data_IF_197182327245
#
_entry.id   IF_197182327245
#
_cell.length_a   1.000
_cell.length_b   1.000
_cell.length_c   1.000
_cell.angle_alpha   90.00
_cell.angle_beta   90.00
_cell.angle_gamma   90.00
#
_symmetry.space_group_name_H-M   'P 1'
#
loop_
_entity.id
_entity.type
_entity.pdbx_description
1 polymer ?
#
# COMPACT_ATOMS: atom_id res chain seq x y z
N UNK A 1 7.71 -16.38 -54.50
CA UNK A 1 6.60 -15.77 -53.41
C UNK A 1 6.19 -16.95 -52.28
N UNK A 2 7.46 -17.25 -51.65
CA UNK A 2 7.32 -18.19 -50.65
C UNK A 2 6.03 -17.74 -49.23
N UNK A 3 4.88 -18.74 -49.03
CA UNK A 3 3.99 -18.51 -47.83
C UNK A 3 4.73 -19.74 -47.12
N UNK A 4 5.33 -18.91 -45.93
CA UNK A 4 5.52 -19.52 -44.56
C UNK A 4 4.29 -20.08 -44.07
N UNK A 5 4.55 -21.11 -44.49
CA UNK A 5 3.06 -21.92 -43.61
C UNK A 5 3.21 -21.85 -41.51
N UNK A 6 2.54 -20.54 -40.94
CA UNK A 6 2.24 -20.69 -39.37
C UNK A 6 1.74 -21.78 -39.25
N UNK A 7 3.22 -22.73 -38.49
CA UNK A 7 1.95 -24.19 -38.06
C UNK A 7 1.90 -23.55 -36.24
N UNK A 8 0.85 -22.72 -36.32
CA UNK A 8 -0.49 -23.14 -34.69
C UNK A 8 -0.49 -24.23 -34.01
N UNK A 9 0.84 -24.16 -32.86
CA UNK A 9 0.66 -25.13 -32.11
C UNK A 9 0.45 -24.60 -31.12
N UNK A 10 -0.97 -25.05 -30.51
CA UNK A 10 -2.07 -24.93 -29.71
C UNK A 10 -1.42 -25.28 -28.69
N UNK A 11 -0.01 -25.22 -27.76
CA UNK A 11 0.07 -25.42 -26.20
C UNK A 11 -0.17 -24.46 -25.55
N UNK A 12 -0.41 -23.91 -24.21
CA UNK A 12 -1.16 -23.25 -23.24
C UNK A 12 -0.32 -22.47 -23.03
N UNK A 13 0.55 -21.17 -24.30
CA UNK A 13 0.91 -20.32 -24.30
C UNK A 13 -0.02 -19.11 -24.28
N UNK A 14 0.13 -18.13 -23.69
CA UNK A 14 -0.94 -17.14 -24.05
C UNK A 14 -0.41 -16.46 -25.33
N UNK A 15 -1.21 -16.23 -26.04
CA UNK A 15 -0.62 -15.46 -27.70
C UNK A 15 -0.47 -14.09 -27.32
N UNK A 16 1.19 -14.20 -27.02
CA UNK A 16 1.73 -12.88 -27.18
C UNK A 16 1.96 -12.42 -28.37
N UNK A 17 0.61 -11.99 -28.74
CA UNK A 17 0.67 -10.95 -29.85
C UNK A 17 1.87 -9.43 -29.45
N UNK A 18 2.64 -9.53 -30.03
CA UNK A 18 3.60 -8.64 -29.91
C UNK A 18 3.60 -7.27 -30.61
N UNK A 19 2.43 -6.47 -30.25
CA UNK A 19 2.12 -5.61 -30.63
C UNK A 19 3.63 -4.68 -30.26
N UNK A 20 4.46 -4.49 -31.52
CA UNK A 20 5.58 -3.19 -31.41
C UNK A 20 5.07 -1.76 -30.91
N UNK A 21 4.97 -1.44 -29.63
CA UNK A 21 4.05 -0.46 -28.87
C UNK A 21 5.71 0.87 -29.73
N UNK A 22 4.93 0.93 -30.22
CA UNK A 22 5.67 2.34 -30.90
C UNK A 22 6.33 3.51 -29.82
N UNK A 23 7.66 3.52 -29.62
CA UNK A 23 7.81 4.01 -28.57
C UNK A 23 7.62 5.71 -28.78
N UNK A 24 7.06 5.84 -27.60
CA UNK A 24 6.36 7.71 -27.40
C UNK A 24 7.19 8.56 -27.58
N UNK A 25 7.62 9.39 -28.58
CA UNK A 25 7.74 10.24 -28.87
C UNK A 25 8.24 11.62 -27.68
N UNK A 26 9.19 12.21 -27.39
CA UNK A 26 9.20 12.93 -26.34
C UNK A 26 7.57 14.36 -26.29
N UNK A 27 7.56 14.09 -27.63
CA UNK A 27 6.25 15.43 -27.68
C UNK A 27 5.09 14.91 -27.44
N UNK A 28 4.80 13.58 -27.96
CA UNK A 28 3.66 12.61 -26.90
C UNK A 28 3.49 12.59 -25.78
N UNK A 29 4.56 11.73 -25.09
CA UNK A 29 4.61 12.14 -23.71
C UNK A 29 4.19 13.48 -22.76
N UNK A 30 4.89 14.93 -23.50
CA UNK A 30 4.54 16.02 -23.54
C UNK A 30 3.10 16.64 -22.86
N UNK A 31 2.52 16.02 -24.44
CA UNK A 31 1.38 16.20 -25.09
C UNK A 31 -0.17 15.73 -23.96
N UNK A 32 0.49 13.96 -23.73
CA UNK A 32 -0.23 13.09 -23.35
C UNK A 32 -0.76 13.78 -21.71
N UNK A 33 -2.13 13.46 -21.51
CA UNK A 33 -2.94 13.98 -20.49
C UNK A 33 -3.91 12.99 -19.50
N UNK A 34 -3.40 11.63 -19.54
CA UNK A 34 -3.66 11.08 -19.44
C UNK A 34 -2.86 9.79 -17.76
N UNK A 35 -3.52 9.65 -17.25
CA UNK A 35 -3.16 8.92 -15.50
C UNK A 35 -3.86 9.43 -14.68
N UNK A 36 -3.02 9.52 -13.58
CA UNK A 36 -4.05 9.88 -11.98
C UNK A 36 -2.81 10.39 -10.96
N UNK A 37 -1.93 11.09 -12.21
CA UNK A 37 -1.02 11.63 -11.67
C UNK A 37 -1.15 13.55 -11.63
N UNK A 38 -2.39 13.62 -10.69
CA UNK A 38 -3.26 15.03 -10.62
C UNK A 38 -2.01 16.26 -10.84
N UNK A 39 -1.19 16.05 -9.45
CA UNK A 39 -0.01 17.43 -9.54
C UNK A 39 0.92 17.18 -10.74
N UNK A 40 1.39 16.23 -11.88
CA UNK A 40 2.30 16.72 -12.58
C UNK A 40 1.28 16.53 -13.52
N UNK A 41 0.06 16.59 -13.98
CA UNK A 41 -1.07 17.18 -14.98
C UNK A 41 -1.11 18.34 -14.99
N UNK A 42 -1.15 18.63 -13.45
CA UNK A 42 -1.75 20.50 -13.03
C UNK A 42 -0.51 21.52 -13.29
N UNK A 43 0.52 21.04 -13.36
CA UNK A 43 1.88 21.25 -13.30
C UNK A 43 2.24 21.43 -15.33
N UNK A 44 1.73 20.36 -15.69
CA UNK A 44 2.03 20.17 -17.47
C UNK A 44 1.07 20.93 -18.35
N UNK A 45 -0.87 20.94 -17.63
CA UNK A 45 -1.19 22.56 -17.76
C UNK A 45 -1.17 23.42 -17.88
N UNK A 46 -0.75 23.94 -16.58
CA UNK A 46 -0.39 25.37 -16.46
C UNK A 46 1.33 25.74 -17.42
N UNK A 47 2.24 25.16 -17.87
CA UNK A 47 3.13 24.99 -18.74
C UNK A 47 2.75 25.08 -19.86
N UNK A 48 2.01 24.86 -20.30
CA UNK A 48 1.27 24.55 -21.67
C UNK A 48 0.37 26.02 -21.65
N UNK A 49 -0.15 26.58 -21.15
CA UNK A 49 -1.07 27.94 -20.74
C UNK A 49 0.00 29.08 -20.94
N UNK A 50 1.34 28.81 -20.43
CA UNK A 50 2.44 29.29 -20.25
C UNK A 50 2.71 29.72 -21.30
N UNK A 51 3.17 28.84 -22.24
CA UNK A 51 3.60 28.40 -23.96
C UNK A 51 2.65 29.43 -24.75
N UNK A 52 1.87 28.86 -24.35
CA UNK A 52 0.72 29.51 -25.59
C UNK A 52 0.67 31.19 -25.56
N UNK A 53 1.04 31.61 -23.96
CA UNK A 53 0.91 33.04 -23.69
C UNK A 53 1.76 34.07 -24.54
N UNK A 54 2.89 33.30 -23.88
CA UNK A 54 4.70 33.46 -24.64
C UNK A 54 4.36 33.83 -26.36
N UNK A 55 3.76 32.91 -27.22
CA UNK A 55 3.52 32.50 -28.10
C UNK A 55 2.28 33.92 -28.58
N UNK A 56 1.64 34.02 -28.37
CA UNK A 56 0.57 35.06 -28.36
C UNK A 56 0.99 36.80 -28.21
N UNK A 57 1.61 36.79 -26.99
CA UNK A 57 2.58 37.98 -27.41
C UNK A 57 3.49 37.98 -28.39
N UNK A 58 4.53 37.32 -28.92
CA UNK A 58 5.15 37.21 -29.91
C UNK A 58 4.40 37.62 -31.38
N UNK A 59 3.48 36.55 -31.59
CA UNK A 59 2.61 36.19 -32.73
C UNK A 59 1.44 35.79 -32.40
N UNK A 60 0.19 36.53 -32.83
CA UNK A 60 -1.17 35.92 -32.14
C UNK A 60 -1.68 34.62 -33.26
N UNK A 61 -1.76 34.95 -34.73
CA UNK A 61 -2.18 34.18 -35.48
C UNK A 61 -1.45 32.74 -35.27
N UNK A 62 0.11 32.81 -34.95
CA UNK A 62 0.65 31.76 -34.76
C UNK A 62 -0.01 30.83 -33.48
N UNK A 63 -0.38 31.74 -32.39
CA UNK A 63 -1.31 30.70 -31.28
C UNK A 63 -2.52 30.15 -31.39
N UNK A 64 -3.62 31.30 -32.28
CA UNK A 64 -4.31 30.63 -32.88
C UNK A 64 -4.27 29.30 -33.54
N UNK A 65 -3.40 29.01 -34.40
CA UNK A 65 -3.43 28.06 -35.08
C UNK A 65 -2.78 26.75 -34.22
N UNK A 66 -1.76 27.21 -33.37
CA UNK A 66 -1.50 25.90 -32.34
C UNK A 66 -2.92 25.79 -31.33
N UNK A 67 -3.70 26.58 -31.01
CA UNK A 67 -5.05 26.33 -30.03
C UNK A 67 -5.97 25.38 -30.95
N UNK A 68 -6.27 25.78 -32.47
CA UNK A 68 -7.17 24.58 -33.21
C UNK A 68 -6.65 23.58 -33.31
N UNK A 69 -5.20 23.73 -33.59
CA UNK A 69 -4.48 21.67 -34.29
C UNK A 69 -4.75 21.33 -32.48
N UNK A 70 -4.48 21.92 -30.91
CA UNK A 70 -4.92 20.96 -29.42
C UNK A 70 -6.22 21.01 -29.73
N UNK A 71 -7.13 21.75 -30.15
CA UNK A 71 -8.65 21.51 -30.13
C UNK A 71 -8.88 20.52 -31.09
N UNK A 72 -8.90 20.25 -32.17
CA UNK A 72 -8.74 19.05 -32.64
C UNK A 72 -8.25 17.97 -32.52
N UNK A 73 -6.98 18.00 -32.27
CA UNK A 73 -5.98 16.91 -31.34
C UNK A 73 -7.19 16.23 -29.87
N UNK A 74 -7.12 17.11 -29.21
CA UNK A 74 -8.48 16.93 -28.22
C UNK A 74 -9.30 16.08 -28.22
N UNK A 75 -10.20 16.67 -29.64
CA UNK A 75 -11.59 16.02 -29.91
C UNK A 75 -11.13 14.47 -30.35
N UNK A 76 -10.16 14.19 -31.58
CA UNK A 76 -9.75 13.19 -32.12
C UNK A 76 -9.58 12.15 -30.34
N UNK A 77 -8.61 12.53 -30.04
CA UNK A 77 -8.05 11.66 -28.58
C UNK A 77 -9.11 11.08 -28.38
N UNK A 78 -10.13 11.93 -27.97
CA UNK A 78 -11.29 11.64 -27.11
C UNK A 78 -12.38 10.81 -28.06
N UNK A 79 -12.61 10.84 -29.13
CA UNK A 79 -13.07 9.68 -30.26
C UNK A 79 -12.77 8.59 -30.34
N UNK A 80 -10.96 8.35 -30.09
CA UNK A 80 -10.76 7.44 -29.93
C UNK A 80 -10.93 6.74 -28.71
N UNK A 81 -11.69 7.40 -27.87
CA UNK A 81 -11.26 6.79 -26.64
C UNK A 81 -10.64 7.18 -25.17
N UNK A 82 -9.71 7.64 -25.71
CA UNK A 82 -8.77 8.00 -24.79
C UNK A 82 -9.24 9.26 -23.69
N UNK A 83 -8.93 9.03 -21.94
CA UNK A 83 -9.62 10.48 -21.53
C UNK A 83 -8.60 11.24 -21.02
N UNK A 84 -8.87 12.17 -22.09
CA UNK A 84 -8.35 13.64 -21.71
C UNK A 84 -8.40 14.59 -20.68
N UNK A 85 -7.24 14.64 -19.44
CA UNK A 85 -7.68 15.45 -18.30
C UNK A 85 -6.73 16.79 -18.65
N UNK A 86 -7.72 17.72 -18.88
CA UNK A 86 -6.14 19.20 -19.44
C UNK A 86 -6.78 19.98 -18.69
N UNK A 87 -8.00 20.29 -18.01
CA UNK A 87 -8.58 21.79 -16.97
C UNK A 87 -7.93 21.52 -16.02
N UNK A 88 -7.33 22.61 -15.43
CA UNK A 88 -6.65 22.65 -14.08
C UNK A 88 -7.48 22.85 -13.41
N UNK A 89 -8.72 23.25 -13.13
CA UNK A 89 -9.69 23.24 -11.76
C UNK A 89 -10.11 21.90 -11.07
N UNK A 90 -10.48 21.06 -13.09
CA UNK A 90 -10.90 19.67 -12.32
C UNK A 90 -9.58 18.90 -11.93
N UNK A 91 -8.66 19.23 -11.94
CA UNK A 91 -7.40 18.51 -11.63
C UNK A 91 -6.94 18.75 -10.16
N UNK A 92 -7.31 19.95 -9.78
CA UNK A 92 -7.01 20.63 -8.55
C UNK A 92 -8.06 19.83 -7.37
N UNK A 93 -9.27 19.93 -7.87
CA UNK A 93 -10.05 19.33 -7.36
C UNK A 93 -9.97 17.64 -6.87
N UNK A 94 -9.48 17.46 -8.30
CA UNK A 94 -9.09 15.41 -7.82
C UNK A 94 -7.84 15.38 -6.78
N UNK A 95 -6.92 16.44 -6.99
CA UNK A 95 -6.02 17.17 -6.03
C UNK A 95 -6.40 16.58 -4.39
N UNK A 96 -7.36 17.31 -3.81
CA UNK A 96 -8.18 17.50 -3.00
C UNK A 96 -8.79 16.58 -2.38
N UNK A 97 -9.46 15.62 -3.73
CA UNK A 97 -10.32 14.48 -3.12
C UNK A 97 -9.16 13.26 -2.63
N UNK A 98 -8.39 13.41 -3.90
CA UNK A 98 -6.99 12.04 -3.72
C UNK A 98 -6.82 12.53 -1.75
N UNK A 99 -6.13 13.64 -1.62
CA UNK A 99 -5.48 14.12 -0.20
C UNK A 99 -7.04 13.71 0.87
N UNK A 100 -7.93 14.20 0.40
CA UNK A 100 -9.19 13.50 1.66
C UNK A 100 -9.12 11.80 1.70
N UNK A 101 -9.19 11.15 0.43
CA UNK A 101 -8.80 9.89 0.73
C UNK A 101 -7.93 9.21 1.89
N UNK A 102 -6.71 9.99 1.55
CA UNK A 102 -5.92 9.41 2.46
C UNK A 102 -5.68 10.02 3.29
N UNK A 103 -6.24 10.67 4.31
CA UNK A 103 -6.35 11.39 5.48
C UNK A 103 -7.77 10.18 5.89
N UNK A 104 -8.51 9.95 5.44
CA UNK A 104 -10.09 9.31 5.36
C UNK A 104 -9.04 7.31 5.91
N UNK A 105 -8.48 6.93 4.80
CA UNK A 105 -7.53 5.67 5.38
C UNK A 105 -6.50 5.91 6.19
N UNK A 106 -6.11 7.17 6.28
CA UNK A 106 -5.30 7.21 7.67
C UNK A 106 -6.07 6.84 8.82
N UNK A 107 -6.96 7.34 8.75
CA UNK A 107 -8.21 7.85 10.42
C UNK A 107 -8.48 5.87 10.70
N UNK A 108 -9.35 5.71 9.45
CA UNK A 108 -8.98 4.37 9.29
C UNK A 108 -8.91 2.88 9.35
N UNK A 109 -7.15 3.22 9.12
CA UNK A 109 -6.30 2.08 9.25
C UNK A 109 -5.70 2.94 11.13
N UNK A 110 -5.41 3.80 11.70
CA UNK A 110 -5.52 4.31 13.20
C UNK A 110 -6.35 3.32 13.95
N UNK A 111 -7.50 3.40 13.69
CA UNK A 111 -8.59 3.11 14.17
C UNK A 111 -8.80 1.29 14.69
N UNK A 112 -8.58 0.97 13.64
CA UNK A 112 -8.10 -0.47 13.10
C UNK A 112 -6.80 -1.08 13.96
N UNK A 113 -6.08 -0.28 14.42
CA UNK A 113 -5.08 -0.52 15.39
C UNK A 113 -5.05 -0.27 16.63
N UNK A 114 -6.32 0.76 16.97
CA UNK A 114 -6.43 0.77 18.31
C UNK A 114 -7.39 -0.40 18.68
N UNK A 115 -8.09 -0.46 17.95
CA UNK A 115 -9.42 -1.39 18.59
C UNK A 115 -8.54 -2.98 18.81
N UNK A 116 -7.49 -3.43 17.64
CA UNK A 116 -6.81 -4.25 17.94
C UNK A 116 -6.15 -4.43 18.96
N UNK A 117 -5.43 -3.73 19.86
CA UNK A 117 -4.51 -3.27 20.71
C UNK A 117 -5.82 -3.66 22.02
N UNK A 118 -6.80 -2.77 21.92
CA UNK A 118 -7.95 -2.83 22.94
C UNK A 118 -8.24 -4.24 23.23
N UNK A 119 -8.55 -4.87 21.70
CA UNK A 119 -8.72 -6.42 22.26
C UNK A 119 -7.62 -7.63 22.61
N UNK A 120 -6.59 -7.25 22.43
CA UNK A 120 -5.64 -7.49 22.75
C UNK A 120 -5.45 -7.42 23.97
N UNK A 121 -5.57 -6.21 24.69
CA UNK A 121 -5.73 -5.74 26.05
C UNK A 121 -6.55 -6.55 26.94
N UNK A 122 -8.28 -6.61 26.61
CA UNK A 122 -9.20 -7.19 27.12
C UNK A 122 -8.90 -8.79 27.21
N UNK A 123 -8.01 -8.98 26.05
CA UNK A 123 -8.00 -11.33 26.43
C UNK A 123 -7.15 -11.18 27.34
N UNK A 124 -6.00 -10.38 27.53
CA UNK A 124 -5.00 -10.63 28.34
C UNK A 124 -5.07 -10.01 30.06
N UNK A 125 -6.15 -9.11 30.17
CA UNK A 125 -7.15 -8.93 31.05
C UNK A 125 -7.87 -10.31 31.89
N UNK A 126 -8.77 -10.66 30.95
CA UNK A 126 -9.44 -12.13 31.06
C UNK A 126 -8.23 -13.24 31.82
N UNK A 127 -7.16 -13.28 30.82
CA UNK A 127 -6.18 -14.12 31.38
C UNK A 127 -5.57 -14.17 32.67
N UNK A 128 -5.67 -12.69 32.87
CA UNK A 128 -4.88 -12.65 34.51
C UNK A 128 -5.57 -12.66 35.32
N UNK A 129 -7.05 -12.10 34.84
CA UNK A 129 -8.06 -12.17 35.86
C UNK A 129 -8.41 -14.09 36.24
N UNK A 130 -8.21 -14.55 35.12
CA UNK A 130 -8.13 -16.50 35.22
C UNK A 130 -7.16 -16.64 35.83
N UNK A 131 -6.32 -16.28 36.16
CA UNK A 131 -5.05 -16.71 36.89
C UNK A 131 -5.00 -17.42 38.10
N UNK A 132 -5.74 -16.01 39.16
CA UNK A 132 -5.86 -16.28 40.59
C UNK A 132 -6.75 -17.24 40.92
N UNK A 133 -7.58 -17.32 39.98
CA UNK A 133 -8.45 -18.10 40.41
C UNK A 133 -8.50 -20.05 40.20
N UNK A 134 -7.08 -20.02 39.28
CA UNK A 134 -6.51 -21.11 39.18
C UNK A 134 -5.24 -21.22 40.20
N UNK A 135 -4.74 -20.28 40.41
CA UNK A 135 -3.97 -20.17 41.65
C UNK A 135 -4.82 -20.97 43.33
N UNK A 136 -5.69 -19.39 43.24
CA UNK A 136 -6.89 -20.12 44.49
C UNK A 136 -6.85 -21.57 44.46
N UNK A 137 -7.47 -21.95 43.51
CA UNK A 137 -7.87 -23.79 43.22
C UNK A 137 -7.12 -24.66 43.49
N UNK A 138 -5.87 -23.99 42.67
CA UNK A 138 -4.58 -24.84 42.79
C UNK A 138 -3.99 -24.68 44.85
N UNK A 139 -4.14 -23.57 44.57
CA UNK A 139 -3.66 -23.57 46.77
C UNK A 139 -4.75 -24.09 47.66
N UNK A 140 -5.94 -24.08 46.74
CA UNK A 140 -7.26 -25.23 47.62
C UNK A 140 -6.65 -26.60 47.69
N UNK A 141 -6.40 -26.75 46.21
CA UNK A 141 -5.89 -28.46 46.01
C UNK A 141 -4.55 -28.84 46.86
N UNK A 142 -3.65 -27.76 46.84
CA UNK A 142 -2.04 -27.77 47.71
C UNK A 142 -2.63 -28.25 49.21
N UNK A 143 -3.51 -27.17 49.79
CA UNK A 143 -4.15 -26.93 50.91
C UNK A 143 -4.38 -28.38 51.75
N UNK A 144 -6.15 -28.82 50.80
CA UNK A 144 -6.28 -29.68 51.03
C UNK A 144 -5.30 -31.14 50.69
N UNK A 145 -4.59 -30.81 49.39
CA UNK A 145 -3.49 -32.23 49.78
C UNK A 145 -2.43 -31.90 50.52
N UNK A 146 -2.17 -30.85 51.36
CA UNK A 146 -0.90 -30.60 52.31
C UNK A 146 -2.00 -31.33 53.25
N UNK A 147 -3.22 -31.01 53.70
CA UNK A 147 -3.74 -31.30 54.61
C UNK A 147 -3.88 -32.95 54.95
N UNK A 148 -3.50 -33.49 53.85
CA UNK A 148 -3.76 -34.87 53.62
C UNK A 148 -1.99 -35.89 53.21
N UNK A 149 -0.96 -35.07 53.23
CA UNK A 149 0.16 -35.05 53.35
C UNK A 149 1.17 -33.77 53.92
N UNK A 150 0.91 -34.61 55.03
CA UNK A 150 1.67 -33.46 55.83
C UNK A 150 3.17 -34.56 55.86
N UNK A 151 3.38 -35.06 54.48
CA UNK A 151 5.18 -35.24 54.54
C UNK A 151 5.14 -35.00 52.68
N UNK A 152 6.69 -34.36 52.71
CA UNK A 152 6.97 -33.96 51.61
C UNK A 152 6.50 -32.79 50.50
N UNK A 153 7.52 -31.37 50.95
CA UNK A 153 7.39 -30.33 50.00
C UNK A 153 8.45 -30.54 49.03
N UNK A 154 8.32 -30.65 47.57
CA UNK A 154 9.20 -30.70 46.58
C UNK A 154 9.62 -28.88 46.31
N UNK A 155 10.81 -28.69 46.84
CA UNK A 155 11.67 -27.49 47.05
C UNK A 155 11.50 -26.99 45.20
N UNK A 156 10.72 -25.86 45.67
CA UNK A 156 10.77 -24.82 44.08
C UNK A 156 11.61 -24.17 43.55
N UNK A 157 12.49 -24.05 44.57
CA UNK A 157 14.16 -23.20 43.81
C UNK A 157 14.68 -24.00 42.27
N UNK A 158 14.53 -24.93 42.11
CA UNK A 158 15.03 -25.54 40.77
C UNK A 158 13.88 -25.60 39.82
N UNK A 159 13.13 -24.88 39.97
CA UNK A 159 11.90 -24.65 38.26
C UNK A 159 12.68 -23.26 38.18
N UNK A 160 12.53 -22.33 39.21
CA UNK A 160 13.66 -20.48 38.70
C UNK A 160 14.77 -20.65 38.14
N UNK A 161 15.37 -21.48 38.60
CA UNK A 161 16.44 -22.04 37.98
C UNK A 161 16.57 -22.06 36.50
N UNK A 162 15.42 -22.99 36.21
CA UNK A 162 15.14 -23.48 34.23
C UNK A 162 14.49 -22.68 33.88
N UNK A 163 13.82 -21.85 34.61
CA UNK A 163 13.22 -20.48 33.40
C UNK A 163 14.39 -19.64 33.30
N UNK A 164 15.00 -19.01 34.28
CA UNK A 164 16.54 -18.54 33.70
C UNK A 164 16.91 -18.91 32.95
N UNK A 165 17.44 -20.51 32.96
CA UNK A 165 18.34 -20.66 31.93
C UNK A 165 17.54 -21.14 30.23
N UNK A 166 16.13 -21.04 30.58
CA UNK A 166 15.84 -20.94 28.99
C UNK A 166 15.67 -19.54 28.47
N UNK A 167 15.39 -18.63 29.61
CA UNK A 167 15.37 -17.14 28.99
C UNK A 167 16.77 -16.38 28.67
N UNK A 168 17.94 -17.20 29.51
CA UNK A 168 19.31 -16.45 28.41
C UNK A 168 19.51 -17.33 27.64
N UNK A 169 19.03 -18.44 27.22
CA UNK A 169 19.44 -19.15 25.98
C UNK A 169 18.63 -18.59 25.08
N UNK A 170 17.56 -18.28 24.69
CA UNK A 170 16.62 -17.63 23.57
C UNK A 170 16.99 -16.04 23.38
N UNK A 171 17.79 -15.67 24.74
CA UNK A 171 17.90 -14.09 24.17
C UNK A 171 19.88 -14.18 23.44
N UNK A 172 20.51 -15.71 23.88
CA UNK A 172 21.51 -15.30 23.03
C UNK A 172 21.20 -16.16 21.48
N UNK A 173 19.87 -16.76 21.42
CA UNK A 173 19.70 -17.03 19.82
C UNK A 173 19.44 -15.92 19.22
N UNK A 174 18.64 -14.80 19.76
CA UNK A 174 17.90 -13.31 18.84
C UNK A 174 19.31 -12.95 18.63
N UNK A 175 20.32 -12.48 19.56
CA UNK A 175 21.62 -12.05 18.98
C UNK A 175 22.57 -12.50 17.66
N UNK A 176 22.18 -13.95 17.63
CA UNK A 176 22.84 -14.45 16.48
C UNK A 176 22.57 -14.56 15.21
N UNK A 177 20.99 -14.10 15.03
CA UNK A 177 20.33 -13.54 14.28
C UNK A 177 20.25 -12.00 13.82
N UNK A 178 20.62 -11.11 14.42
CA UNK A 178 21.04 -9.69 14.46
C UNK A 178 21.94 -9.11 13.73
N UNK A 179 23.18 -10.20 13.74
CA UNK A 179 24.31 -10.05 13.28
C UNK A 179 24.95 -10.75 11.94
N UNK A 180 23.80 -10.83 11.29
CA UNK A 180 24.38 -11.38 9.61
C UNK A 180 23.77 -10.88 8.85
#
# INVERSE_FOLDING_TARGET
MERKDDKLIFSKFDFIVRDEKQKETKKDKRDKFTGKDYKRLLQKAEKREERLEQVRSKNPEKALRIENNIQWKKALSRAEGQKVKDNPELLERSLKRKEKMKEYKKKKWANRVEHTQQMQARRQEKRIAMEPKFAYLLLILTISEITCYKTLLPDFNLLKDDILRAKMANLHRVKRVSSG
#
